data_IF_813766497595
#
_entry.id   IF_813766497595
#
_cell.length_a   1.000
_cell.length_b   1.000
_cell.length_c   1.000
_cell.angle_alpha   90.00
_cell.angle_beta   90.00
_cell.angle_gamma   90.00
#
_symmetry.space_group_name_H-M   'P 1'
#
loop_
_entity.id
_entity.type
_entity.pdbx_description
1 polymer ?
#
# COMPACT_ATOMS: atom_id res chain seq x y z
N UNK A 1 8.31 -14.20 -2.78
CA UNK A 1 7.55 -15.62 -2.88
C UNK A 1 5.81 -15.20 -3.21
N UNK A 2 6.01 -16.62 -4.51
CA UNK A 2 4.75 -16.75 -5.71
C UNK A 2 4.32 -17.97 -5.47
N UNK A 3 2.78 -18.39 -5.20
CA UNK A 3 2.40 -19.63 -5.56
C UNK A 3 0.66 -19.24 -5.85
N UNK A 4 0.27 -20.39 -5.85
CA UNK A 4 -1.47 -20.79 -6.17
C UNK A 4 -2.05 -19.09 -5.08
N UNK A 5 -2.95 -18.30 -5.62
CA UNK A 5 -3.68 -17.71 -4.73
C UNK A 5 -5.17 -18.99 -4.56
N UNK A 6 -5.92 -18.78 -3.17
CA UNK A 6 -6.66 -19.30 -2.54
C UNK A 6 -8.13 -19.13 -3.29
N UNK A 7 -7.81 -17.72 -3.05
CA UNK A 7 -9.40 -17.09 -3.66
C UNK A 7 -9.80 -17.00 -5.23
N UNK A 8 -8.40 -17.47 -6.17
CA UNK A 8 -9.10 -17.53 -7.51
C UNK A 8 -8.22 -18.35 -8.55
N UNK A 9 -7.57 -19.39 -7.69
CA UNK A 9 -6.40 -20.70 -7.93
C UNK A 9 -5.55 -19.65 -9.26
N UNK A 10 -5.41 -18.64 -9.57
CA UNK A 10 -4.50 -17.94 -10.13
C UNK A 10 -2.85 -18.42 -9.56
N UNK A 11 -2.21 -19.42 -10.47
CA UNK A 11 -1.06 -20.05 -9.86
C UNK A 11 0.57 -19.06 -9.66
N UNK A 12 0.36 -17.61 -10.40
CA UNK A 12 1.73 -16.96 -10.33
C UNK A 12 1.40 -15.52 -9.28
N UNK A 13 0.37 -15.72 -8.76
CA UNK A 13 0.18 -14.83 -7.26
C UNK A 13 1.45 -14.58 -6.40
N UNK A 14 1.22 -13.26 -6.11
CA UNK A 14 2.28 -12.86 -5.37
C UNK A 14 2.06 -12.48 -3.59
N UNK A 15 2.76 -13.10 -2.62
CA UNK A 15 2.45 -12.90 -1.53
C UNK A 15 1.95 -11.55 -0.89
N UNK A 16 1.89 -10.85 -1.67
CA UNK A 16 1.14 -9.76 -1.06
C UNK A 16 -0.15 -9.21 -1.32
N UNK A 17 -0.13 -9.87 -2.94
CA UNK A 17 -1.16 -8.97 -3.30
C UNK A 17 -1.22 -10.21 -5.14
N UNK A 18 -2.57 -10.83 -5.20
CA UNK A 18 -2.94 -11.43 -6.19
C UNK A 18 -3.16 -10.70 -7.57
N UNK A 19 -2.13 -10.26 -8.39
CA UNK A 19 -2.29 -9.61 -10.09
C UNK A 19 -3.40 -10.31 -10.80
N UNK A 20 -4.54 -11.26 -10.59
CA UNK A 20 -5.65 -11.57 -11.03
C UNK A 20 -7.12 -10.87 -10.13
N UNK A 21 -6.61 -11.45 -8.87
CA UNK A 21 -8.04 -11.22 -8.46
C UNK A 21 -8.21 -9.62 -7.69
N UNK A 22 -6.59 -8.75 -7.54
CA UNK A 22 -6.26 -7.85 -7.38
C UNK A 22 -6.50 -8.47 -4.90
N UNK A 23 -6.65 -9.23 -4.71
CA UNK A 23 -7.29 -9.57 -3.18
C UNK A 23 -5.99 -9.91 -2.63
N UNK A 24 -6.18 -8.78 -1.38
CA UNK A 24 -4.56 -8.38 -0.66
C UNK A 24 -4.32 -10.59 0.15
N UNK A 25 -2.97 -10.49 -0.07
CA UNK A 25 -2.67 -12.07 0.50
C UNK A 25 -1.79 -11.69 1.44
N UNK A 26 -1.30 -12.75 2.38
CA UNK A 26 0.12 -13.19 3.37
C UNK A 26 0.81 -14.16 2.32
N UNK A 27 1.80 -14.21 2.35
CA UNK A 27 2.41 -15.07 1.57
C UNK A 27 2.09 -16.54 2.64
N UNK A 28 1.98 -16.84 3.54
CA UNK A 28 0.96 -18.12 4.37
C UNK A 28 0.26 -18.38 4.07
N UNK A 29 -0.48 -17.97 3.12
CA UNK A 29 -1.97 -18.02 2.81
C UNK A 29 -1.54 -18.62 1.32
N UNK A 30 -0.70 -18.86 0.48
CA UNK A 30 -0.36 -19.19 -0.79
C UNK A 30 -0.28 -20.76 -1.00
N UNK A 31 -1.22 -21.21 -1.52
CA UNK A 31 -0.92 -22.60 -2.01
C UNK A 31 0.39 -22.56 -2.56
N UNK A 32 0.87 -23.84 -2.27
CA UNK A 32 2.43 -24.10 -2.89
C UNK A 32 3.50 -22.97 -2.94
N UNK A 33 3.70 -22.28 -2.25
CA UNK A 33 4.64 -21.20 -1.75
C UNK A 33 5.70 -21.11 -2.44
N UNK A 34 6.63 -21.00 -3.59
CA UNK A 34 7.97 -20.77 -4.02
C UNK A 34 8.68 -19.54 -3.69
N UNK A 35 9.84 -20.09 -3.88
CA UNK A 35 10.45 -18.59 -4.63
C UNK A 35 10.93 -19.24 -5.96
N UNK A 36 10.86 -18.61 -6.85
CA UNK A 36 10.94 -18.53 -8.08
C UNK A 36 12.71 -17.56 -8.93
N UNK A 37 13.35 -18.39 -9.05
CA UNK A 37 14.41 -17.38 -10.19
C UNK A 37 14.84 -17.92 -11.29
N UNK A 38 15.05 -17.20 -12.36
CA UNK A 38 15.59 -17.99 -13.61
C UNK A 38 14.60 -19.41 -14.05
N UNK A 39 13.55 -19.21 -13.70
CA UNK A 39 12.98 -20.92 -14.21
C UNK A 39 14.03 -22.08 -13.21
N UNK A 40 13.73 -21.51 -11.95
CA UNK A 40 14.18 -22.75 -10.88
C UNK A 40 12.88 -22.13 -9.77
N UNK A 41 12.57 -23.05 -9.37
CA UNK A 41 12.02 -23.51 -8.16
C UNK A 41 12.56 -23.49 -6.69
N UNK A 42 12.32 -23.00 -5.40
CA UNK A 42 13.40 -23.00 -4.48
C UNK A 42 12.27 -23.03 -3.11
N UNK A 43 12.37 -24.26 -2.46
CA UNK A 43 11.24 -24.34 -1.24
C UNK A 43 11.36 -23.02 -0.39
N UNK A 44 9.93 -22.54 0.80
CA UNK A 44 10.64 -21.66 1.09
C UNK A 44 10.34 -22.05 2.65
N UNK A 45 11.10 -21.12 3.50
CA UNK A 45 10.93 -21.41 4.86
C UNK A 45 9.94 -20.37 5.95
N UNK A 46 9.39 -20.77 6.34
CA UNK A 46 8.40 -19.72 7.71
C UNK A 46 8.79 -19.66 8.55
N UNK A 47 9.41 -18.76 8.95
CA UNK A 47 10.13 -18.19 9.95
C UNK A 47 9.21 -17.32 10.73
N UNK A 48 8.83 -16.98 12.10
CA UNK A 48 8.59 -16.07 13.30
C UNK A 48 9.54 -15.05 13.54
N UNK A 49 8.76 -13.80 12.93
CA UNK A 49 9.32 -12.39 13.23
C UNK A 49 8.41 -11.22 13.86
N UNK A 50 9.32 -10.79 14.37
CA UNK A 50 8.18 -8.98 14.88
C UNK A 50 8.16 -8.32 14.20
N UNK A 51 7.28 -7.67 13.51
CA UNK A 51 6.70 -6.41 12.54
C UNK A 51 6.14 -5.57 13.09
N UNK A 52 6.52 -4.33 12.48
CA UNK A 52 5.10 -3.19 13.10
C UNK A 52 4.01 -3.28 12.01
N UNK A 53 3.01 -3.49 12.45
CA UNK A 53 2.03 -3.24 11.92
C UNK A 53 1.06 -1.50 11.84
N UNK A 54 0.79 -1.50 10.85
CA UNK A 54 -0.03 0.08 10.50
C UNK A 54 -1.02 -0.60 10.65
N UNK A 55 -2.04 -0.11 11.70
CA UNK A 55 -3.76 -0.01 12.26
C UNK A 55 -4.63 0.42 11.31
N UNK A 56 -4.30 0.06 9.68
CA UNK A 56 -5.38 -0.24 9.18
C UNK A 56 -6.70 0.18 8.92
N UNK A 57 -7.51 -1.37 9.84
CA UNK A 57 -8.64 -1.60 10.25
C UNK A 57 -9.39 -0.22 10.90
N UNK A 58 -8.34 0.61 11.75
CA UNK A 58 -9.18 1.77 11.89
C UNK A 58 -9.55 2.30 11.66
N UNK A 59 -9.32 2.51 10.01
CA UNK A 59 -9.37 4.06 9.01
C UNK A 59 -10.98 3.15 8.42
N UNK A 60 -11.49 2.11 8.99
CA UNK A 60 -12.32 1.48 7.55
C UNK A 60 -13.55 2.56 7.31
N UNK A 61 -14.28 2.72 8.79
CA UNK A 61 -15.46 3.81 8.74
C UNK A 61 -15.20 5.43 7.73
N UNK A 62 -13.87 5.58 8.33
CA UNK A 62 -13.67 6.88 7.97
C UNK A 62 -13.34 7.14 6.31
N UNK A 63 -12.56 6.11 5.99
CA UNK A 63 -12.53 5.90 4.45
C UNK A 63 -13.91 5.21 3.97
N UNK A 64 -14.44 4.71 4.25
CA UNK A 64 -15.61 4.40 2.79
C UNK A 64 -16.61 5.58 3.16
N UNK A 65 -16.52 6.40 4.47
CA UNK A 65 -17.49 7.90 4.41
C UNK A 65 -16.91 8.57 2.97
N UNK A 66 -15.65 8.79 2.97
CA UNK A 66 -14.64 9.71 2.29
C UNK A 66 -15.24 9.21 0.94
N UNK A 67 -15.17 7.94 0.78
CA UNK A 67 -15.56 7.34 -0.65
C UNK A 67 -16.28 7.21 -1.07
N UNK A 68 -17.44 7.60 -0.45
CA UNK A 68 -18.92 7.68 -0.88
C UNK A 68 -19.00 9.17 -1.10
N UNK A 69 -18.28 10.25 -0.88
CA UNK A 69 -18.68 11.49 -1.32
C UNK A 69 -17.52 11.77 -2.31
N UNK A 70 -17.09 10.48 -2.95
CA UNK A 70 -16.37 11.09 -4.30
C UNK A 70 -16.94 10.71 -5.48
N UNK A 71 -18.01 11.91 -5.79
CA UNK A 71 -18.88 11.33 -7.37
C UNK A 71 -17.84 11.64 -8.34
N UNK A 72 -16.49 12.09 -8.59
CA UNK A 72 -16.02 12.28 -9.76
C UNK A 72 -14.94 11.02 -10.25
N UNK A 73 -14.96 9.85 -9.20
CA UNK A 73 -14.23 8.55 -9.57
C UNK A 73 -14.86 7.84 -10.53
N UNK A 74 -13.89 7.05 -11.34
CA UNK A 74 -14.24 6.26 -12.01
C UNK A 74 -15.26 5.20 -11.74
N UNK A 75 -16.37 4.85 -11.99
CA UNK A 75 -17.26 3.58 -11.33
C UNK A 75 -16.67 2.49 -10.77
N UNK A 76 -15.63 1.63 -12.01
CA UNK A 76 -14.69 0.83 -11.27
C UNK A 76 -13.83 0.92 -10.39
N UNK A 77 -13.18 2.20 -10.32
CA UNK A 77 -12.53 2.52 -8.69
C UNK A 77 -12.82 2.33 -7.49
N UNK A 78 -14.30 3.61 -7.45
CA UNK A 78 -14.97 3.13 -6.59
C UNK A 78 -15.45 2.15 -5.97
N UNK A 79 -16.21 1.09 -7.29
CA UNK A 79 -16.76 -0.44 -6.77
C UNK A 79 -15.74 -0.80 -6.06
N UNK A 80 -14.27 -1.25 -6.53
CA UNK A 80 -13.53 -1.89 -5.87
C UNK A 80 -12.90 -1.65 -4.90
N UNK A 81 -12.86 -0.29 -4.04
CA UNK A 81 -12.60 0.22 -2.98
C UNK A 81 -13.86 -0.15 -2.45
N UNK A 82 -15.03 0.54 -2.17
CA UNK A 82 -16.37 0.48 -1.40
C UNK A 82 -16.24 -1.22 -1.36
N UNK A 83 -15.62 -2.15 -2.14
CA UNK A 83 -16.03 -3.52 -1.94
C UNK A 83 -15.15 -4.20 -1.03
N UNK A 84 -13.96 -3.36 -1.37
CA UNK A 84 -12.35 -4.00 0.22
C UNK A 84 -13.00 -3.31 1.50
N UNK A 85 -13.21 -2.07 1.44
CA UNK A 85 -13.65 -1.55 3.02
C UNK A 85 -14.66 -1.94 3.26
N UNK A 86 -15.83 -2.91 2.64
CA UNK A 86 -17.06 -3.29 2.68
C UNK A 86 -16.38 -4.71 3.69
N UNK A 87 -15.83 -5.76 3.12
CA UNK A 87 -14.97 -7.07 3.77
C UNK A 87 -14.63 -6.87 4.76
N UNK A 88 -13.73 -5.29 4.79
CA UNK A 88 -13.08 -4.95 6.31
C UNK A 88 -11.61 -5.26 6.12
N UNK A 89 -10.74 -4.19 6.71
CA UNK A 89 -9.27 -4.09 6.11
C UNK A 89 -8.62 -4.98 7.56
N UNK A 90 -7.45 -5.37 6.83
CA UNK A 90 -6.54 -6.17 8.01
C UNK A 90 -5.58 -5.01 7.99
N UNK A 91 -4.93 -5.14 9.53
CA UNK A 91 -3.66 -4.24 9.73
C UNK A 91 -2.49 -4.82 9.06
N UNK A 92 -1.84 -4.57 8.03
CA UNK A 92 -0.34 -4.11 7.36
C UNK A 92 0.57 -3.97 8.29
N UNK A 93 1.32 -4.95 7.91
CA UNK A 93 3.32 -5.42 8.13
C UNK A 93 3.61 -4.15 7.37
N UNK A 94 4.07 -3.38 7.86
CA UNK A 94 4.89 -2.15 7.01
C UNK A 94 6.32 -2.15 7.24
N UNK A 95 7.00 -3.39 7.96
CA UNK A 95 8.49 -3.71 8.03
C UNK A 95 8.78 -4.88 7.31
N UNK A 96 10.07 -4.93 6.66
CA UNK A 96 10.49 -6.01 6.08
C UNK A 96 12.10 -6.16 6.94
N UNK A 97 12.18 -8.00 6.98
CA UNK A 97 13.76 -8.26 7.24
C UNK A 97 14.24 -8.28 5.69
N UNK A 98 14.74 -6.51 5.46
CA UNK A 98 15.84 -6.65 4.29
C UNK A 98 16.53 -6.06 4.35
N UNK A 99 17.85 -5.93 3.61
CA UNK A 99 19.29 -4.80 4.18
C UNK A 99 18.53 -3.35 3.57
N UNK A 100 18.00 -3.62 2.26
CA UNK A 100 17.77 -2.35 1.48
C UNK A 100 16.75 -1.70 1.53
N UNK A 101 16.48 -0.34 2.20
CA UNK A 101 15.52 0.83 1.99
C UNK A 101 15.44 1.48 3.07
N UNK A 102 14.45 2.13 3.58
CA UNK A 102 14.23 3.23 4.95
C UNK A 102 14.43 2.25 5.99
N UNK A 103 15.67 2.77 7.14
CA UNK A 103 15.56 2.14 8.10
C UNK A 103 14.50 2.47 8.73
N UNK A 104 14.16 1.99 9.93
CA UNK A 104 13.19 1.88 11.26
C UNK A 104 13.83 2.74 12.11
N UNK A 105 13.58 4.09 12.85
CA UNK A 105 14.32 5.01 13.77
C UNK A 105 13.18 3.84 14.89
N UNK A 106 13.22 3.34 15.39
CA UNK A 106 12.67 2.35 16.58
C UNK A 106 13.61 1.53 17.03
N UNK A 107 14.12 1.76 18.43
CA UNK A 107 14.64 0.25 18.95
C UNK A 107 14.30 -0.94 18.86
N UNK A 108 15.08 -1.88 18.93
CA UNK A 108 15.04 -2.80 18.11
C UNK A 108 14.26 -3.51 16.94
N UNK A 109 14.42 -2.31 16.00
CA UNK A 109 13.74 -2.64 14.70
C UNK A 109 15.00 -2.04 13.50
N UNK A 110 16.69 -2.18 14.19
CA UNK A 110 17.57 -1.39 13.40
C UNK A 110 18.17 -2.48 12.00
N UNK A 111 17.56 -3.50 12.44
CA UNK A 111 18.15 -4.28 11.00
C UNK A 111 16.66 -4.48 10.18
N UNK A 112 15.46 -4.05 10.19
CA UNK A 112 14.53 -4.27 9.29
C UNK A 112 14.25 -2.54 8.71
N UNK A 113 13.41 -2.56 7.22
CA UNK A 113 13.33 -1.54 6.52
C UNK A 113 11.87 -1.83 6.77
N UNK A 114 11.32 -0.14 6.06
CA UNK A 114 10.03 0.02 5.92
C UNK A 114 9.94 -0.09 4.47
N UNK A 115 8.38 -1.08 4.77
CA UNK A 115 8.29 -1.79 2.98
C UNK A 115 8.24 -0.87 2.54
N UNK A 116 8.60 -0.85 1.04
CA UNK A 116 8.75 -0.20 0.24
C UNK A 116 7.55 0.57 -0.43
N UNK A 117 6.20 -0.48 -0.59
CA UNK A 117 5.22 -0.06 -1.34
C UNK A 117 4.22 0.75 -0.29
N UNK A 118 4.30 0.47 1.09
CA UNK A 118 3.94 1.51 1.85
C UNK A 118 3.83 2.80 1.73
N UNK A 119 5.43 2.83 1.95
CA UNK A 119 6.39 4.67 1.93
C UNK A 119 6.06 5.31 0.66
N UNK A 120 6.25 4.33 -0.70
CA UNK A 120 6.54 4.85 -1.82
C UNK A 120 4.91 5.88 -1.86
N UNK A 121 4.18 5.69 -1.51
CA UNK A 121 2.64 6.89 -2.00
C UNK A 121 3.36 7.99 -1.46
N UNK A 122 3.93 8.24 -0.45
CA UNK A 122 4.65 9.67 0.23
C UNK A 122 4.86 10.66 -0.52
N UNK A 123 5.88 9.75 -1.70
CA UNK A 123 6.48 10.27 -2.59
C UNK A 123 6.26 11.28 -3.96
N UNK A 124 4.86 11.67 -3.69
CA UNK A 124 4.16 12.42 -4.50
C UNK A 124 4.11 13.70 -3.18
N UNK A 125 4.12 13.81 -2.13
CA UNK A 125 3.97 14.88 -1.66
C UNK A 125 5.55 15.32 -1.13
N UNK A 126 6.03 14.32 -0.94
CA UNK A 126 7.69 14.73 -1.02
C UNK A 126 8.58 15.25 -2.09
N UNK A 127 7.70 14.85 -3.18
CA UNK A 127 8.56 15.90 -4.64
C UNK A 127 7.92 17.12 -4.65
N UNK A 128 6.59 17.05 -4.25
CA UNK A 128 6.19 18.64 -4.08
C UNK A 128 6.57 19.44 -3.09
N UNK A 129 7.35 19.38 -1.84
CA UNK A 129 8.13 19.87 -1.03
C UNK A 129 9.28 20.35 -1.22
N UNK A 130 10.04 19.06 -1.93
CA UNK A 130 11.24 19.12 -2.61
C UNK A 130 11.30 20.26 -3.75
N UNK A 131 10.60 20.42 -5.19
CA UNK A 131 10.30 21.15 -5.99
C UNK A 131 9.92 22.74 -5.26
N UNK A 132 9.05 23.07 -3.91
CA UNK A 132 8.79 23.51 -3.47
C UNK A 132 9.91 24.74 -2.98
N UNK A 133 10.69 23.58 -2.32
CA UNK A 133 11.89 24.23 -1.57
C UNK A 133 13.07 24.73 -2.50
N UNK A 134 13.09 23.73 -3.76
CA UNK A 134 14.03 24.38 -5.01
C UNK A 134 13.49 25.97 -5.50
N UNK A 135 12.26 25.69 -5.66
CA UNK A 135 11.55 27.36 -6.57
C UNK A 135 11.94 28.55 -5.61
N UNK A 136 12.48 28.62 -4.00
CA UNK A 136 13.16 29.32 -3.29
C UNK A 136 11.34 29.55 -2.51
N UNK A 137 10.39 29.00 -3.16
CA UNK A 137 9.48 29.50 -1.85
C UNK A 137 8.80 27.49 -1.25
N UNK A 138 9.60 27.45 0.04
CA UNK A 138 9.18 26.41 0.77
C UNK A 138 7.29 25.98 0.76
N UNK A 139 6.97 26.97 0.66
CA UNK A 139 5.13 26.45 0.61
C UNK A 139 4.72 26.61 -0.39
N UNK A 140 5.17 26.69 -1.40
CA UNK A 140 4.30 26.57 -2.89
C UNK A 140 3.70 25.13 -3.35
N UNK A 141 4.17 24.26 -2.80
CA UNK A 141 3.19 22.85 -2.51
C UNK A 141 2.05 22.88 -1.76
N UNK A 142 1.71 23.83 -1.10
CA UNK A 142 0.34 24.24 -0.42
C UNK A 142 -1.01 23.77 -0.98
N UNK A 143 -0.96 24.96 -2.22
CA UNK A 143 -2.32 25.20 -3.38
C UNK A 143 -2.34 23.46 -3.75
N UNK A 144 -1.78 22.86 -4.35
CA UNK A 144 -1.51 21.54 -4.55
C UNK A 144 -2.42 20.28 -4.35
N UNK A 145 -2.07 20.88 -2.52
CA UNK A 145 -2.40 19.92 -1.51
C UNK A 145 -3.93 20.02 -0.92
N UNK A 146 -3.67 21.22 -0.22
CA UNK A 146 -4.75 21.55 0.77
C UNK A 146 -5.61 22.67 -0.10
N UNK A 147 -5.39 23.32 -1.27
CA UNK A 147 -6.85 23.82 -1.72
C UNK A 147 -7.47 22.97 -2.46
N UNK A 148 -9.06 23.20 -1.79
CA UNK A 148 -10.39 22.55 -2.18
C UNK A 148 -10.75 22.42 -3.71
N UNK A 149 -10.35 23.66 -4.04
CA UNK A 149 -10.45 23.34 -5.91
C UNK A 149 -9.27 22.96 -6.73
N UNK A 150 -8.21 22.10 -6.15
CA UNK A 150 -7.56 21.61 -6.63
C UNK A 150 -8.03 20.31 -6.93
N UNK A 151 -8.19 19.45 -8.17
CA UNK A 151 -8.00 18.23 -8.42
C UNK A 151 -7.07 17.49 -8.71
N UNK A 152 -6.31 16.16 -8.87
CA UNK A 152 -5.53 15.50 -8.33
C UNK A 152 -5.65 14.26 -9.51
N UNK A 153 -5.07 13.75 -10.42
CA UNK A 153 -4.99 12.83 -11.61
C UNK A 153 -4.25 11.88 -11.41
N UNK A 154 -4.77 10.54 -10.76
CA UNK A 154 -3.09 9.68 -10.79
C UNK A 154 -3.77 8.49 -12.15
N UNK A 155 -2.64 7.94 -12.90
CA UNK A 155 -2.71 7.32 -13.76
C UNK A 155 -2.12 6.21 -12.94
N UNK A 156 -2.23 5.10 -12.89
CA UNK A 156 -1.75 4.10 -12.18
C UNK A 156 -2.51 2.60 -12.52
N UNK A 157 -1.99 1.74 -12.64
CA UNK A 157 -2.16 0.42 -13.08
C UNK A 157 -3.26 -0.28 -11.92
N UNK A 158 -4.41 -1.53 -12.14
CA UNK A 158 -5.16 -1.75 -11.29
C UNK A 158 -4.71 -2.38 -9.94
N UNK A 159 -3.69 -2.78 -9.63
CA UNK A 159 -2.68 -3.45 -8.46
C UNK A 159 -2.77 -2.11 -7.53
N UNK A 160 -2.39 -1.04 -8.20
CA UNK A 160 -2.37 -0.07 -7.21
C UNK A 160 -3.40 1.00 -6.70
N UNK A 161 -4.69 0.21 -7.04
CA UNK A 161 -5.67 1.04 -6.54
C UNK A 161 -6.20 1.50 -5.02
N UNK A 162 -5.85 -0.01 -4.48
CA UNK A 162 -5.63 -0.04 -3.16
C UNK A 162 -4.57 1.20 -2.59
N UNK A 163 -3.71 1.15 -2.68
CA UNK A 163 -2.69 2.13 -2.12
C UNK A 163 -2.81 3.59 -2.21
N UNK A 164 -3.83 3.90 -3.37
CA UNK A 164 -4.16 5.04 -3.56
C UNK A 164 -5.05 5.76 -3.18
N UNK A 165 -6.53 4.63 -3.07
CA UNK A 165 -7.60 5.15 -2.71
C UNK A 165 -7.99 4.21 -0.86
N UNK A 166 -6.84 3.57 -0.47
CA UNK A 166 -7.17 3.08 0.84
C UNK A 166 -5.95 3.51 1.72
N UNK A 167 -4.90 3.03 1.68
CA UNK A 167 -3.12 3.04 2.02
C UNK A 167 -2.81 4.65 2.75
N UNK A 168 -2.73 5.53 1.58
CA UNK A 168 -2.32 6.81 1.10
C UNK A 168 -3.61 7.60 2.02
N UNK A 169 -4.33 7.44 1.93
CA UNK A 169 -5.76 8.66 2.18
C UNK A 169 -5.76 8.10 4.14
N UNK A 170 -5.48 6.67 4.00
CA UNK A 170 -5.84 6.47 5.84
C UNK A 170 -4.46 7.07 6.59
N UNK A 171 -2.76 6.78 5.78
CA UNK A 171 -1.48 7.17 6.04
C UNK A 171 -2.21 9.34 6.36
N UNK A 172 -2.48 10.01 5.41
CA UNK A 172 -2.76 11.62 5.75
C UNK A 172 -3.57 11.52 6.52
N UNK A 173 -5.31 10.82 6.71
CA UNK A 173 -6.00 10.35 8.16
C UNK A 173 -5.28 10.35 9.12
N UNK A 174 -3.96 9.53 9.06
CA UNK A 174 -3.23 9.24 10.48
C UNK A 174 -2.43 10.28 10.91
N UNK A 175 -1.97 10.59 10.29
CA UNK A 175 -0.79 12.05 10.76
C UNK A 175 -1.42 13.45 11.45
N UNK A 176 -3.16 13.20 10.69
CA UNK A 176 -3.87 14.38 11.11
C UNK A 176 -3.82 16.14 10.16
#
# INVERSE_FOLDING_TARGET
>A
VQGTCPHCNFRDARGDQCDNCGRILDPIDLIDPAYRHQGQHFPVEIRDTEHLFYKLSAFGDQLLDWVRAQDHWRPNVKNFTRGNLTEGLKDRAISRDIDWGVPIPIPGFEEKRIYVWFEAVTGYLSASKEWAARSGDPEAWRPFWEDPSTRAYYFIGKDNIPFHTIIWPAMLLGKG
#
